data_IF_253326272337
#
_entry.id   IF_253326272337
#
_cell.length_a   1.000
_cell.length_b   1.000
_cell.length_c   1.000
_cell.angle_alpha   90.00
_cell.angle_beta   90.00
_cell.angle_gamma   90.00
#
_symmetry.space_group_name_H-M   'P 1'
#
loop_
_entity.id
_entity.type
_entity.pdbx_description
1 polymer ?
#
# COMPACT_ATOMS: atom_id res chain seq x y z
N UNK A 1 6.98 -53.37 -27.66
CA UNK A 1 7.76 -52.85 -26.82
C UNK A 1 7.68 -53.31 -25.41
N UNK A 2 8.23 -54.19 -24.84
CA UNK A 2 7.96 -54.25 -23.31
C UNK A 2 8.74 -53.70 -22.17
N UNK A 3 7.64 -53.19 -21.39
CA UNK A 3 8.15 -52.12 -20.43
C UNK A 3 8.97 -53.58 -19.17
N UNK A 4 10.09 -53.63 -18.82
CA UNK A 4 10.01 -54.30 -17.76
C UNK A 4 9.79 -53.93 -16.04
N UNK A 5 9.07 -54.61 -16.08
CA UNK A 5 8.46 -54.77 -14.93
C UNK A 5 9.43 -55.07 -13.54
N UNK A 6 10.45 -54.12 -12.68
CA UNK A 6 11.22 -54.54 -11.82
C UNK A 6 10.41 -55.15 -10.83
N UNK A 7 10.89 -56.07 -10.22
CA UNK A 7 10.38 -57.14 -8.97
C UNK A 7 11.22 -56.38 -7.98
N UNK A 8 10.64 -56.28 -6.47
CA UNK A 8 11.25 -56.29 -5.22
C UNK A 8 11.82 -57.79 -5.25
N UNK A 9 13.43 -57.77 -4.81
CA UNK A 9 14.25 -58.49 -4.97
C UNK A 9 14.79 -58.87 -5.82
N UNK A 10 15.29 -58.30 -6.82
CA UNK A 10 16.12 -58.34 -7.92
C UNK A 10 17.22 -57.36 -7.68
N UNK A 11 18.38 -57.96 -8.31
CA UNK A 11 20.19 -56.97 -7.65
C UNK A 11 19.55 -55.75 -8.47
N UNK A 12 19.26 -54.17 -8.30
CA UNK A 12 19.34 -53.00 -8.67
C UNK A 12 20.13 -53.10 -10.28
N UNK A 13 19.30 -52.38 -11.26
CA UNK A 13 20.60 -52.15 -12.29
C UNK A 13 21.25 -51.23 -12.26
N UNK A 14 22.53 -51.25 -12.96
CA UNK A 14 23.85 -50.33 -12.75
C UNK A 14 23.60 -49.26 -13.26
N UNK A 15 22.34 -48.78 -13.85
CA UNK A 15 22.23 -47.15 -14.28
C UNK A 15 21.09 -46.33 -13.28
N UNK A 16 21.19 -47.12 -12.16
CA UNK A 16 20.55 -46.47 -11.09
C UNK A 16 21.98 -46.23 -9.57
N UNK A 17 22.98 -46.67 -9.91
CA UNK A 17 24.06 -46.29 -8.83
C UNK A 17 24.70 -45.18 -9.09
N UNK A 18 23.81 -44.36 -10.43
CA UNK A 18 24.81 -42.89 -9.48
C UNK A 18 23.40 -42.09 -8.76
N UNK A 19 24.22 -42.01 -7.46
CA UNK A 19 23.83 -40.70 -6.50
C UNK A 19 24.76 -40.11 -6.38
N UNK A 20 24.76 -38.87 -7.09
CA UNK A 20 24.20 -37.40 -7.29
C UNK A 20 23.65 -37.15 -5.75
N UNK A 21 24.41 -37.29 -4.79
CA UNK A 21 23.88 -36.58 -2.81
C UNK A 21 24.18 -35.10 -2.97
N UNK A 22 23.51 -34.70 -2.87
CA UNK A 22 23.35 -33.10 -2.51
C UNK A 22 24.53 -33.20 -1.50
N UNK A 23 25.09 -32.33 -1.24
CA UNK A 23 26.42 -32.31 -0.28
C UNK A 23 25.46 -31.83 1.27
N UNK A 24 24.54 -31.30 0.68
CA UNK A 24 23.80 -30.82 2.71
C UNK A 24 21.94 -31.36 2.02
N UNK A 25 21.20 -31.11 3.26
CA UNK A 25 20.15 -31.13 3.24
C UNK A 25 18.91 -30.06 3.41
N UNK A 26 20.33 -29.29 3.44
CA UNK A 26 19.03 -27.97 3.50
C UNK A 26 18.66 -27.51 2.41
N UNK A 27 17.27 -27.06 2.15
CA UNK A 27 16.97 -26.65 1.59
C UNK A 27 17.25 -25.37 0.75
N UNK A 28 18.21 -25.43 -0.62
CA UNK A 28 18.44 -24.21 -0.85
C UNK A 28 17.39 -23.13 -1.12
N UNK A 29 17.43 -21.29 -1.20
CA UNK A 29 16.45 -20.80 -1.35
C UNK A 29 15.29 -21.24 -2.20
N UNK A 30 14.57 -21.71 -2.37
CA UNK A 30 13.07 -21.25 -3.21
C UNK A 30 12.55 -20.65 -3.85
N UNK A 31 13.09 -19.93 -4.50
CA UNK A 31 12.39 -18.61 -6.18
C UNK A 31 10.92 -19.70 -6.27
N UNK A 32 9.71 -18.81 -5.88
CA UNK A 32 8.52 -19.43 -6.44
C UNK A 32 8.46 -17.90 -7.38
N UNK A 33 8.29 -18.62 -8.84
CA UNK A 33 8.21 -17.51 -9.69
C UNK A 33 6.84 -17.99 -9.85
N UNK A 34 5.59 -17.92 -10.07
CA UNK A 34 4.37 -18.75 -10.93
C UNK A 34 5.03 -18.76 -12.34
N UNK A 35 4.67 -19.73 -12.81
CA UNK A 35 4.71 -19.85 -14.51
C UNK A 35 3.90 -18.81 -15.13
N UNK A 36 4.64 -17.92 -15.67
CA UNK A 36 3.63 -16.72 -16.77
C UNK A 36 3.49 -15.22 -16.15
N UNK A 37 4.18 -15.47 -15.05
CA UNK A 37 4.08 -13.46 -14.71
C UNK A 37 5.48 -12.81 -14.95
N UNK A 38 6.91 -13.68 -15.14
CA UNK A 38 8.26 -13.00 -15.57
C UNK A 38 8.90 -12.49 -14.21
N UNK A 39 9.82 -11.93 -14.60
CA UNK A 39 10.64 -11.21 -13.46
C UNK A 39 10.23 -10.13 -12.23
N UNK A 40 9.10 -9.65 -11.64
CA UNK A 40 8.78 -8.50 -11.00
C UNK A 40 9.23 -7.40 -11.00
N UNK A 41 10.81 -7.52 -10.90
CA UNK A 41 11.96 -6.15 -10.39
C UNK A 41 12.05 -5.51 -12.28
N UNK A 42 11.30 -6.49 -13.06
CA UNK A 42 10.96 -5.77 -14.64
C UNK A 42 9.69 -5.09 -14.66
N UNK A 43 9.18 -5.09 -13.93
CA UNK A 43 7.29 -4.60 -13.89
C UNK A 43 7.27 -3.12 -14.04
N UNK A 44 6.48 -1.80 -14.00
CA UNK A 44 6.33 -0.58 -14.62
C UNK A 44 5.21 -0.34 -14.84
N UNK A 45 4.92 1.18 -14.30
CA UNK A 45 3.17 1.58 -15.17
C UNK A 45 3.62 2.53 -15.83
N UNK A 46 5.30 2.92 -16.23
CA UNK A 46 6.08 3.85 -16.77
C UNK A 46 7.02 3.88 -17.86
N UNK A 47 6.57 3.76 -19.01
CA UNK A 47 7.75 3.50 -20.04
C UNK A 47 9.24 4.11 -19.70
N UNK A 48 10.47 3.38 -20.03
CA UNK A 48 11.53 4.51 -19.70
C UNK A 48 11.57 5.58 -20.32
N UNK A 49 11.02 5.89 -22.02
CA UNK A 49 10.88 7.19 -22.58
C UNK A 49 10.38 8.11 -22.25
N UNK A 50 9.04 7.74 -21.19
CA UNK A 50 8.01 9.27 -20.80
C UNK A 50 8.64 9.26 -18.99
N UNK A 51 9.32 8.07 -18.61
CA UNK A 51 10.47 8.89 -17.61
C UNK A 51 11.16 9.00 -17.64
N UNK A 52 11.84 9.62 -19.37
CA UNK A 52 13.10 9.93 -19.18
C UNK A 52 14.29 9.55 -18.62
N UNK A 53 14.47 8.30 -18.21
CA UNK A 53 15.19 7.29 -17.74
C UNK A 53 15.80 5.79 -18.87
N UNK A 54 17.19 5.95 -18.82
CA UNK A 54 17.79 4.77 -19.53
C UNK A 54 16.55 3.27 -18.82
N UNK A 55 16.51 2.77 -20.46
CA UNK A 55 16.03 1.24 -19.83
C UNK A 55 16.56 0.66 -18.75
N UNK A 56 18.15 0.06 -19.27
CA UNK A 56 18.94 -0.44 -18.56
C UNK A 56 19.73 0.18 -17.13
N UNK A 57 18.95 1.14 -16.60
CA UNK A 57 19.34 3.03 -15.41
C UNK A 57 19.86 1.51 -14.14
N UNK A 58 19.20 0.17 -13.98
CA UNK A 58 20.37 -0.35 -12.97
C UNK A 58 21.36 -0.87 -13.11
N UNK A 59 22.25 -1.60 -14.73
CA UNK A 59 23.03 -1.72 -14.84
C UNK A 59 23.31 -3.42 -14.38
N UNK A 60 24.81 -3.60 -14.22
CA UNK A 60 25.22 -4.38 -13.75
C UNK A 60 25.23 -4.87 -11.97
N UNK A 61 24.20 -3.49 -11.35
CA UNK A 61 23.59 -3.89 -10.02
C UNK A 61 23.08 -4.80 -9.46
N UNK A 62 23.87 -5.43 -7.80
CA UNK A 62 22.58 -6.40 -7.50
C UNK A 62 21.30 -6.08 -6.79
N UNK A 63 20.54 -6.97 -7.02
CA UNK A 63 19.14 -6.31 -6.49
C UNK A 63 19.11 -6.17 -5.68
N UNK A 64 19.92 -7.22 -4.19
CA UNK A 64 19.54 -6.75 -2.97
C UNK A 64 20.15 -5.64 -2.17
N UNK A 65 21.09 -4.96 -2.91
CA UNK A 65 21.94 -4.01 -2.81
C UNK A 65 20.95 -2.63 -2.93
N UNK A 66 20.23 -2.49 -4.46
CA UNK A 66 19.67 -1.63 -5.06
C UNK A 66 18.58 -1.49 -4.40
N UNK A 67 17.49 -2.75 -3.57
CA UNK A 67 16.46 -2.85 -2.31
C UNK A 67 17.32 -1.82 -1.51
N UNK A 68 18.29 -2.23 -1.14
CA UNK A 68 18.46 -1.81 0.36
C UNK A 68 18.99 0.05 -0.08
N UNK A 69 19.44 0.77 -0.82
CA UNK A 69 19.77 1.88 -1.09
C UNK A 69 18.38 2.89 -1.06
N UNK A 70 17.21 2.15 -2.17
CA UNK A 70 15.52 2.38 -2.15
C UNK A 70 15.17 2.32 -0.79
N UNK A 71 14.98 1.82 0.02
CA UNK A 71 14.95 1.58 1.21
C UNK A 71 15.35 2.60 2.26
N UNK A 72 16.32 2.77 2.04
CA UNK A 72 16.95 3.82 2.93
C UNK A 72 17.20 5.41 2.11
N UNK A 73 16.70 5.03 0.90
CA UNK A 73 16.46 7.16 0.30
C UNK A 73 15.14 7.43 1.34
N UNK A 74 15.57 8.97 1.40
CA UNK A 74 14.81 9.78 2.01
C UNK A 74 14.73 11.16 1.67
N UNK A 75 14.51 11.49 0.10
CA UNK A 75 14.20 12.67 -0.51
C UNK A 75 13.52 13.69 0.79
N UNK A 76 14.27 14.99 0.50
CA UNK A 76 13.23 15.75 1.25
C UNK A 76 12.72 16.91 0.20
N UNK A 77 13.26 17.09 -0.38
CA UNK A 77 13.19 18.29 -1.68
C UNK A 77 11.69 17.58 -2.75
N UNK A 78 10.79 18.59 -3.06
CA UNK A 78 9.61 17.97 -3.94
C UNK A 78 10.60 17.54 -5.06
N UNK A 79 11.27 18.10 -5.31
CA UNK A 79 11.77 17.54 -7.13
C UNK A 79 12.59 16.31 -7.22
N UNK A 80 13.04 16.28 -5.76
CA UNK A 80 13.94 14.67 -5.81
C UNK A 80 12.77 13.44 -5.61
N UNK A 81 12.03 13.76 -4.50
CA UNK A 81 10.38 13.29 -4.59
C UNK A 81 9.91 12.74 -5.58
N UNK A 82 10.07 13.93 -6.54
CA UNK A 82 8.66 13.26 -8.04
C UNK A 82 9.76 12.93 -8.84
N UNK A 83 11.24 12.86 -8.77
CA UNK A 83 12.79 12.23 -9.83
C UNK A 83 12.20 10.56 -8.86
N UNK A 84 12.23 10.41 -7.61
CA UNK A 84 12.27 8.96 -6.98
C UNK A 84 10.75 8.25 -7.29
N UNK A 85 9.81 9.22 -7.13
CA UNK A 85 8.53 8.14 -7.77
C UNK A 85 8.75 7.95 -9.15
N UNK A 86 9.15 9.01 -10.18
CA UNK A 86 9.29 8.71 -11.71
C UNK A 86 10.13 7.30 -11.59
N UNK A 87 11.43 6.91 -10.97
CA UNK A 87 12.11 6.14 -10.81
C UNK A 87 11.22 4.36 -10.50
N UNK A 88 10.88 4.69 -9.32
CA UNK A 88 10.15 3.38 -8.57
C UNK A 88 8.87 3.38 -9.53
N UNK A 89 8.54 3.85 -10.43
CA UNK A 89 7.24 3.58 -11.24
C UNK A 89 7.78 3.48 -12.25
N UNK A 90 8.88 3.34 -13.23
CA UNK A 90 9.12 3.35 -14.56
C UNK A 90 9.31 2.07 -14.67
N UNK A 91 9.36 1.21 -15.96
CA UNK A 91 9.13 -0.20 -16.02
C UNK A 91 11.12 -0.74 -17.18
N UNK A 92 11.57 -0.63 -15.91
CA UNK A 92 13.18 -0.83 -16.35
C UNK A 92 13.50 -2.36 -16.25
N UNK A 93 14.44 -2.68 -17.33
CA UNK A 93 15.28 -3.96 -17.39
C UNK A 93 15.45 -4.36 -15.91
N UNK A 94 15.80 -5.92 -15.39
CA UNK A 94 15.51 -6.07 -13.92
C UNK A 94 17.23 -5.99 -13.76
N UNK A 95 17.66 -5.89 -12.55
CA UNK A 95 19.23 -6.02 -12.18
C UNK A 95 19.25 -7.28 -12.17
N UNK A 96 21.04 -7.67 -11.88
CA UNK A 96 21.74 -8.67 -11.63
C UNK A 96 20.87 -9.40 -10.49
N UNK A 97 20.06 -10.44 -10.54
CA UNK A 97 19.53 -11.45 -8.99
C UNK A 97 20.04 -12.75 -9.44
N UNK A 98 20.35 -13.11 -8.19
CA UNK A 98 20.64 -14.94 -7.83
C UNK A 98 19.61 -15.85 -7.62
N UNK A 99 19.13 -16.45 -8.03
CA UNK A 99 17.85 -17.91 -7.12
C UNK A 99 17.55 -17.56 -6.14
N UNK A 100 16.09 -16.93 -6.12
CA UNK A 100 15.31 -16.92 -4.96
C UNK A 100 15.25 -15.27 -4.92
N UNK A 101 16.12 -14.21 -5.67
CA UNK A 101 16.31 -13.04 -5.03
C UNK A 101 15.87 -11.88 -5.84
N UNK A 102 15.11 -12.30 -7.18
CA UNK A 102 14.07 -12.04 -7.89
C UNK A 102 12.82 -11.29 -6.83
N UNK A 103 12.39 -10.43 -7.69
CA UNK A 103 11.40 -9.34 -6.89
C UNK A 103 11.57 -8.66 -5.24
N UNK A 104 12.73 -8.94 -5.27
CA UNK A 104 13.56 -8.28 -4.06
C UNK A 104 13.41 -6.68 -4.20
N UNK A 105 13.81 -6.51 -5.42
CA UNK A 105 13.79 -5.11 -5.77
C UNK A 105 12.57 -4.15 -6.36
N UNK A 106 11.34 -5.14 -6.56
CA UNK A 106 9.79 -4.91 -6.93
C UNK A 106 9.40 -4.52 -5.61
N UNK A 107 9.37 -5.36 -4.79
CA UNK A 107 8.86 -5.01 -3.11
C UNK A 107 9.41 -3.85 -2.45
N UNK A 108 10.54 -3.63 -2.89
CA UNK A 108 11.49 -2.15 -2.30
C UNK A 108 11.04 -1.22 -2.88
N UNK A 109 10.72 -1.21 -4.21
CA UNK A 109 10.13 0.04 -4.98
C UNK A 109 8.33 0.50 -4.48
N UNK A 110 7.51 -0.51 -4.13
CA UNK A 110 6.48 -0.52 -3.99
C UNK A 110 6.59 0.15 -2.13
N UNK A 111 7.16 -0.21 -1.37
CA UNK A 111 7.11 -0.25 0.22
C UNK A 111 7.73 1.00 0.13
N UNK A 112 8.57 1.45 -0.72
CA UNK A 112 9.09 2.78 -0.77
C UNK A 112 8.28 3.79 -1.05
N UNK A 113 7.11 3.29 -2.68
CA UNK A 113 6.37 4.57 -2.73
C UNK A 113 5.07 4.62 -1.88
N UNK A 114 4.99 2.95 -0.79
CA UNK A 114 4.25 3.36 0.24
C UNK A 114 4.31 4.18 1.41
N UNK A 115 5.38 4.23 1.80
CA UNK A 115 6.32 5.34 2.52
C UNK A 115 6.00 6.54 2.34
N UNK A 116 6.26 7.11 0.65
CA UNK A 116 6.37 8.17 0.02
C UNK A 116 4.75 8.89 -0.28
N UNK A 117 3.84 7.80 0.69
CA UNK A 117 2.68 8.88 0.32
C UNK A 117 1.74 7.70 -0.86
N UNK A 118 2.46 7.69 -1.93
CA UNK A 118 2.27 7.33 -3.46
C UNK A 118 1.47 6.21 -3.42
N UNK A 119 0.51 5.79 -2.93
CA UNK A 119 -0.13 4.77 -2.67
C UNK A 119 -1.14 4.39 -4.15
N UNK A 120 -1.26 4.91 -5.01
CA UNK A 120 -2.13 5.12 -6.34
C UNK A 120 -0.68 4.57 -6.77
N UNK A 121 0.69 5.45 -6.79
CA UNK A 121 1.53 4.55 -7.84
C UNK A 121 1.86 3.13 -7.42
N UNK A 122 2.03 2.78 -6.57
CA UNK A 122 2.46 1.45 -5.35
C UNK A 122 1.15 0.81 -6.22
N UNK A 123 0.18 0.65 -6.14
CA UNK A 123 -1.27 -0.14 -6.38
C UNK A 123 -1.37 0.10 -7.72
N UNK A 124 -0.86 0.10 -8.55
CA UNK A 124 -0.79 0.32 -10.07
C UNK A 124 0.33 -0.33 -10.62
N UNK A 125 1.47 -0.34 -9.76
CA UNK A 125 2.79 -1.42 -9.61
C UNK A 125 2.10 -2.50 -9.41
N UNK A 126 2.03 -2.88 -8.59
CA UNK A 126 1.24 -4.29 -8.04
C UNK A 126 0.54 -4.82 -8.65
N UNK A 127 -0.55 -4.03 -9.41
CA UNK A 127 -1.39 -4.63 -10.45
C UNK A 127 -1.01 -4.99 -11.44
N UNK A 128 0.26 -4.67 -11.90
CA UNK A 128 1.20 -4.75 -13.10
C UNK A 128 2.02 -5.87 -13.39
N UNK A 129 2.26 -6.22 -11.94
CA UNK A 129 2.86 -7.33 -11.73
C UNK A 129 1.70 -9.22 -11.37
N UNK A 130 0.57 -8.53 -10.92
CA UNK A 130 -0.46 -9.38 -10.92
C UNK A 130 -0.73 -9.85 -9.42
N UNK A 131 -1.44 -10.05 -8.99
CA UNK A 131 -1.78 -10.59 -7.82
C UNK A 131 -1.87 -11.54 -6.99
N UNK A 132 -0.88 -12.64 -7.48
CA UNK A 132 -0.74 -13.80 -7.30
C UNK A 132 0.29 -14.09 -6.55
N UNK A 133 0.90 -13.23 -5.72
CA UNK A 133 2.24 -13.76 -4.97
C UNK A 133 1.77 -12.99 -3.26
N UNK A 134 1.94 -14.09 -2.58
CA UNK A 134 1.06 -13.00 -1.10
C UNK A 134 2.10 -11.97 -0.72
N UNK A 135 3.43 -11.94 -1.05
CA UNK A 135 4.48 -10.49 -0.48
C UNK A 135 3.49 -9.59 -1.14
N UNK A 136 3.42 -9.64 -2.49
CA UNK A 136 2.42 -8.70 -3.28
C UNK A 136 1.32 -7.60 -2.92
N UNK A 137 0.48 -9.39 -2.36
CA UNK A 137 -1.29 -9.48 -2.36
C UNK A 137 -1.06 -8.62 -1.06
N UNK A 138 -0.68 -8.74 0.13
CA UNK A 138 -0.39 -7.93 1.22
C UNK A 138 0.21 -6.57 1.46
N UNK A 139 0.73 -6.40 0.30
CA UNK A 139 0.94 -4.78 0.12
C UNK A 139 -0.57 -4.39 -0.52
N UNK A 140 -0.96 -4.90 -1.72
CA UNK A 140 -2.38 -4.30 -2.46
C UNK A 140 -3.07 -4.74 -1.33
N UNK A 141 -3.13 -4.99 -0.15
CA UNK A 141 -4.40 -5.58 0.77
C UNK A 141 -4.51 -4.37 1.85
N UNK A 142 -3.07 -4.04 2.23
CA UNK A 142 -2.95 -3.04 3.17
C UNK A 142 -3.30 -1.56 2.49
N UNK A 143 -2.97 -1.08 1.07
CA UNK A 143 -3.29 -0.14 0.38
C UNK A 143 -4.95 -0.17 0.07
N UNK A 144 -5.28 -1.14 -0.25
CA UNK A 144 -6.66 -1.61 -0.19
C UNK A 144 -7.54 -0.54 0.93
N UNK A 145 -7.18 -1.60 2.15
CA UNK A 145 -7.64 -0.91 3.78
C UNK A 145 -8.03 0.36 3.88
N UNK A 146 -6.43 1.21 3.55
CA UNK A 146 -6.59 2.67 3.61
C UNK A 146 -6.98 3.29 2.61
N UNK A 147 -7.95 2.99 1.37
CA UNK A 147 -8.28 3.77 0.20
C UNK A 147 -9.55 3.09 0.07
N UNK A 148 -10.31 1.96 0.93
CA UNK A 148 -11.89 2.13 0.91
C UNK A 148 -12.43 1.41 0.13
N UNK A 149 -11.06 0.99 -0.66
CA UNK A 149 -10.99 -0.56 -1.90
C UNK A 149 -11.19 -2.02 -1.15
N UNK A 150 -11.59 -1.80 0.21
CA UNK A 150 -11.26 -3.01 0.69
C UNK A 150 -12.62 -4.56 0.39
N UNK A 151 -13.38 -3.93 -0.37
CA UNK A 151 -14.45 -5.11 -1.19
C UNK A 151 -13.70 -5.78 -2.50
N UNK A 152 -12.91 -5.08 -3.01
CA UNK A 152 -12.34 -5.47 -4.47
C UNK A 152 -10.95 -6.02 -3.50
N UNK A 153 -10.73 -6.10 -2.68
CA UNK A 153 -9.34 -6.65 -2.08
C UNK A 153 -9.47 -7.96 -1.53
N UNK A 154 -10.75 -7.60 -0.67
CA UNK A 154 -11.27 -9.52 -0.57
C UNK A 154 -11.50 -10.39 -1.28
N UNK A 155 -12.38 -9.76 -2.34
CA UNK A 155 -13.25 -10.34 -4.03
C UNK A 155 -11.41 -11.24 -4.30
N UNK A 156 -10.78 -10.79 -4.48
CA UNK A 156 -9.28 -10.79 -5.11
C UNK A 156 -8.61 -12.15 -4.12
N UNK A 157 -8.87 -11.51 -2.79
CA UNK A 157 -8.35 -13.07 -1.86
C UNK A 157 -9.29 -14.03 -2.07
N UNK A 158 -10.62 -14.14 -2.01
CA UNK A 158 -11.32 -15.07 -2.57
C UNK A 158 -10.78 -15.88 -3.75
N UNK A 159 -10.65 -15.49 -4.58
CA UNK A 159 -10.32 -15.79 -6.24
C UNK A 159 -9.27 -16.56 -5.95
N UNK A 160 -8.02 -16.57 -5.12
CA UNK A 160 -7.04 -16.76 -5.36
C UNK A 160 -6.46 -17.50 -4.16
N UNK A 161 -6.84 -18.85 -4.23
CA UNK A 161 -6.39 -19.55 -3.06
C UNK A 161 -4.81 -19.53 -2.12
N UNK A 162 -4.35 -19.40 -1.19
CA UNK A 162 -3.44 -19.10 -0.51
C UNK A 162 -2.83 -17.73 -0.81
N UNK A 163 -3.44 -16.77 -1.12
CA UNK A 163 -2.85 -15.26 -1.33
C UNK A 163 -3.18 -14.60 -0.05
N UNK A 164 -3.60 -15.31 1.28
CA UNK A 164 -4.30 -14.49 2.33
C UNK A 164 -2.85 -14.20 3.26
N UNK A 165 -2.53 -12.82 3.41
CA UNK A 165 -1.53 -12.73 4.14
C UNK A 165 -1.08 -13.12 5.66
N UNK A 166 -2.88 -13.28 6.18
CA UNK A 166 -2.53 -13.60 7.55
C UNK A 166 -4.35 -14.67 7.56
N UNK A 167 -4.57 -14.84 8.62
CA UNK A 167 -5.82 -15.48 9.16
C UNK A 167 -6.44 -14.02 9.35
N UNK A 168 -5.49 -13.40 10.30
CA UNK A 168 -6.20 -11.81 10.58
C UNK A 168 -7.59 -11.73 9.12
N UNK A 169 -6.43 -11.22 8.00
CA UNK A 169 -7.23 -10.80 7.10
C UNK A 169 -8.28 -11.23 6.52
N UNK A 170 -8.13 -13.26 6.41
CA UNK A 170 -8.72 -13.88 6.18
C UNK A 170 -10.06 -13.77 6.70
N UNK A 171 -10.23 -13.71 8.44
CA UNK A 171 -11.40 -13.52 8.99
C UNK A 171 -12.06 -12.27 8.87
N UNK A 172 -11.39 -10.86 8.34
CA UNK A 172 -11.90 -9.71 7.99
C UNK A 172 -11.95 -9.99 6.90
N UNK A 173 -12.21 -10.85 5.59
CA UNK A 173 -12.59 -10.72 4.18
C UNK A 173 -13.57 -11.69 4.73
N UNK A 174 -13.87 -12.43 5.29
CA UNK A 174 -15.29 -13.77 5.81
C UNK A 174 -15.90 -12.64 6.43
N UNK A 175 -15.96 -12.05 7.53
CA UNK A 175 -16.69 -11.26 7.98
C UNK A 175 -17.59 -9.98 6.79
N UNK A 176 -16.36 -9.43 6.52
CA UNK A 176 -16.90 -8.76 5.33
C UNK A 176 -17.45 -8.96 3.99
N UNK A 177 -17.73 -9.76 3.52
CA UNK A 177 -18.02 -10.78 2.58
C UNK A 177 -19.71 -11.28 3.29
N UNK A 178 -20.06 -10.82 4.68
CA UNK A 178 -21.26 -11.58 5.58
C UNK A 178 -21.21 -12.86 5.98
N UNK A 179 -19.88 -13.79 5.61
CA UNK A 179 -19.83 -15.14 5.98
C UNK A 179 -19.71 -15.06 7.34
N UNK A 180 -20.03 -14.60 8.27
CA UNK A 180 -19.74 -14.29 10.24
C UNK A 180 -19.51 -15.48 10.30
N UNK A 181 -20.16 -16.74 9.98
CA UNK A 181 -19.78 -17.83 10.85
C UNK A 181 -18.58 -18.44 10.03
N UNK A 182 -18.45 -18.75 8.89
CA UNK A 182 -17.01 -18.77 8.63
C UNK A 182 -15.78 -18.15 9.09
N UNK A 183 -16.33 -16.60 9.48
CA UNK A 183 -15.21 -15.73 10.08
C UNK A 183 -14.73 -16.34 11.08
N UNK A 184 -16.04 -16.59 12.35
CA UNK A 184 -15.78 -16.99 13.81
C UNK A 184 -15.52 -18.27 13.57
N UNK A 185 -15.46 -19.17 12.69
CA UNK A 185 -14.57 -20.59 12.55
C UNK A 185 -13.22 -20.56 12.62
N UNK A 186 -13.02 -20.07 11.23
CA UNK A 186 -11.50 -19.56 11.30
C UNK A 186 -10.78 -19.19 12.61
N UNK A 187 -11.57 -18.01 13.05
CA UNK A 187 -11.03 -17.26 14.67
C UNK A 187 -10.82 -17.81 15.50
N UNK A 188 -11.51 -18.61 15.39
CA UNK A 188 -11.75 -20.10 17.37
C UNK A 188 -10.43 -20.50 16.74
N UNK A 189 -10.42 -21.43 15.66
CA UNK A 189 -9.49 -22.15 15.03
C UNK A 189 -7.95 -21.56 15.48
N UNK A 190 -7.94 -20.43 14.67
CA UNK A 190 -6.55 -19.84 14.78
C UNK A 190 -6.13 -19.22 16.15
N UNK A 191 -7.30 -18.90 16.48
CA UNK A 191 -6.43 -18.36 18.12
C UNK A 191 -6.11 -19.92 19.09
N UNK A 192 -7.25 -20.88 18.97
CA UNK A 192 -6.81 -21.90 20.37
C UNK A 192 -5.47 -22.49 19.57
N UNK A 193 -5.12 -22.66 18.29
CA UNK A 193 -3.90 -22.64 18.02
C UNK A 193 -2.42 -21.50 18.10
N UNK A 194 -2.93 -20.65 18.62
CA UNK A 194 -2.17 -19.21 18.54
C UNK A 194 -1.59 -18.17 17.93
N UNK A 195 -2.43 -18.82 16.54
CA UNK A 195 -1.98 -18.15 15.41
C UNK A 195 -2.08 -16.68 15.13
N UNK A 196 -2.96 -16.04 15.95
CA UNK A 196 -2.85 -14.37 15.99
C UNK A 196 -2.59 -13.91 17.63
N UNK A 197 -1.37 -12.90 17.02
CA UNK A 197 -1.33 -12.11 18.45
C UNK A 197 -2.84 -11.62 18.89
N UNK A 198 -2.22 -11.83 20.28
CA UNK A 198 -3.24 -11.56 21.42
C UNK A 198 -4.52 -10.05 21.30
N UNK A 199 -3.76 -9.00 21.22
CA UNK A 199 -4.42 -7.86 20.97
C UNK A 199 -4.99 -7.98 19.50
N UNK A 200 -4.99 -8.63 18.33
CA UNK A 200 -5.61 -8.51 17.08
C UNK A 200 -6.86 -9.85 17.98
N UNK A 201 -6.30 -10.84 18.23
CA UNK A 201 -7.43 -11.60 18.49
C UNK A 201 -8.52 -10.84 19.63
N UNK A 202 -8.15 -10.13 20.36
CA UNK A 202 -9.54 -9.53 21.23
C UNK A 202 -10.07 -8.30 20.47
N UNK A 203 -9.31 -7.80 19.53
CA UNK A 203 -9.85 -6.94 18.05
C UNK A 203 -10.98 -7.33 17.23
N UNK A 204 -10.58 -8.97 16.94
CA UNK A 204 -11.48 -9.66 16.11
C UNK A 204 -12.72 -10.27 16.82
N UNK A 205 -12.50 -10.73 17.98
CA UNK A 205 -13.40 -10.90 18.69
C UNK A 205 -14.49 -9.88 19.19
N UNK A 206 -14.30 -8.82 19.04
CA UNK A 206 -15.08 -8.04 19.29
C UNK A 206 -15.99 -7.42 17.66
N UNK A 207 -14.59 -7.39 16.84
CA UNK A 207 -15.50 -7.06 15.20
C UNK A 207 -16.36 -8.39 14.64
N UNK A 208 -16.77 -9.91 15.39
CA UNK A 208 -16.93 -10.88 15.10
C UNK A 208 -18.37 -10.74 16.38
N UNK A 209 -18.44 -10.16 17.21
CA UNK A 209 -19.76 -10.53 17.94
C UNK A 209 -19.97 -8.99 18.09
N UNK A 210 -21.95 -9.13 17.59
CA UNK A 210 -22.78 -8.41 17.36
C UNK A 210 -23.13 -7.62 19.05
N UNK A 211 -22.53 -8.34 20.17
CA UNK A 211 -22.75 -7.94 21.60
C UNK A 211 -22.12 -6.82 21.72
N UNK A 212 -20.81 -6.80 21.05
CA UNK A 212 -19.85 -5.73 21.92
C UNK A 212 -20.12 -4.23 21.34
N UNK A 213 -21.19 -4.11 20.72
CA UNK A 213 -21.64 -2.57 20.05
C UNK A 213 -21.78 -2.22 21.41
N UNK A 214 -22.76 -2.53 22.60
CA UNK A 214 -22.89 -2.12 23.65
C UNK A 214 -21.94 -2.28 25.06
N UNK A 215 -20.77 -2.50 24.91
CA UNK A 215 -19.40 -3.08 25.51
C UNK A 215 -18.85 -1.53 25.99
N UNK A 216 -18.34 -1.06 27.44
CA UNK A 216 -17.91 0.04 27.36
C UNK A 216 -16.64 0.00 27.46
N UNK A 217 -16.21 -1.58 27.50
CA UNK A 217 -14.52 -1.70 27.34
C UNK A 217 -13.82 -1.09 26.11
N UNK A 218 -13.20 0.09 26.48
CA UNK A 218 -12.15 0.16 25.54
C UNK A 218 -10.91 -0.63 25.17
N UNK A 219 -10.83 -1.29 24.06
CA UNK A 219 -9.64 -1.76 23.72
C UNK A 219 -8.31 -0.79 23.97
N UNK A 220 -6.86 -1.12 24.23
CA UNK A 220 -5.63 -0.89 23.98
C UNK A 220 -5.23 -0.64 22.90
N UNK A 221 -5.18 1.14 22.17
CA UNK A 221 -4.32 0.88 20.97
C UNK A 221 -3.06 0.17 20.43
N UNK A 222 -2.93 -0.49 19.51
CA UNK A 222 -1.64 -1.10 20.10
C UNK A 222 -0.60 -0.35 19.23
N UNK A 223 0.69 -0.37 19.85
CA UNK A 223 1.93 0.43 19.34
C UNK A 223 2.39 0.60 18.41
N UNK A 224 2.28 -0.13 17.09
CA UNK A 224 2.23 0.08 16.23
C UNK A 224 1.12 -0.19 15.05
N UNK A 225 0.10 0.80 14.58
CA UNK A 225 -1.28 0.44 14.08
C UNK A 225 -0.80 -0.12 12.74
N UNK A 226 -1.21 -0.76 12.14
CA UNK A 226 -1.50 -1.74 10.94
C UNK A 226 -2.91 -1.31 10.27
N UNK A 227 -3.02 -1.11 8.98
CA UNK A 227 -4.05 -0.72 7.91
C UNK A 227 -5.52 -1.22 8.45
N UNK A 228 -5.17 -2.75 9.31
CA UNK A 228 -6.30 -3.73 9.74
C UNK A 228 -6.63 -3.57 10.66
N UNK A 229 -5.74 -3.39 11.43
CA UNK A 229 -6.18 -2.35 13.01
C UNK A 229 -6.91 -1.19 12.87
N UNK A 230 -6.92 -0.46 11.91
CA UNK A 230 -7.21 1.21 11.72
C UNK A 230 -8.71 0.63 11.37
N UNK A 231 -8.96 -0.54 10.39
CA UNK A 231 -10.37 -0.72 10.28
C UNK A 231 -10.97 -1.49 10.80
N UNK A 232 -10.58 -2.64 11.80
CA UNK A 232 -11.34 -2.88 12.69
C UNK A 232 -11.45 -2.23 13.54
N UNK A 233 -10.86 -1.35 13.71
CA UNK A 233 -10.71 -0.25 15.22
C UNK A 233 -12.24 0.52 14.86
N UNK A 234 -12.36 1.31 13.10
CA UNK A 234 -13.31 1.74 13.09
C UNK A 234 -14.45 1.30 13.42
N UNK A 235 -14.58 -0.19 12.53
CA UNK A 235 -15.65 -1.19 12.53
C UNK A 235 -16.41 -1.34 13.92
N UNK A 236 -15.97 -1.23 15.39
CA UNK A 236 -15.91 -1.41 16.50
C UNK A 236 -16.18 -0.40 17.01
N UNK A 237 -16.52 0.80 16.44
CA UNK A 237 -16.55 2.30 17.26
C UNK A 237 -15.92 2.88 17.80
N UNK A 238 -14.01 1.96 17.85
CA UNK A 238 -12.88 2.85 18.40
C UNK A 238 -11.99 3.54 17.33
N UNK A 239 -12.47 4.29 17.24
CA UNK A 239 -11.48 5.08 15.89
C UNK A 239 -10.35 5.64 16.07
N UNK A 240 -8.99 4.78 15.55
CA UNK A 240 -7.67 5.59 15.58
C UNK A 240 -7.33 6.85 15.05
N UNK A 241 -6.71 8.25 16.14
CA UNK A 241 -6.36 9.01 15.22
C UNK A 241 -5.48 8.80 14.26
N UNK A 242 -5.24 9.13 12.83
CA UNK A 242 -4.72 8.96 11.65
C UNK A 242 -3.50 10.19 11.89
N UNK A 243 -4.41 11.01 12.06
CA UNK A 243 -3.34 12.08 12.16
C UNK A 243 -1.57 12.18 13.00
N UNK A 244 -1.30 11.52 13.65
CA UNK A 244 0.07 10.99 13.82
C UNK A 244 0.16 9.10 13.22
N UNK A 245 -0.62 8.64 13.02
CA UNK A 245 0.11 7.72 12.20
C UNK A 245 1.04 7.81 10.76
N UNK A 246 2.08 7.01 10.41
CA UNK A 246 2.25 7.05 9.50
C UNK A 246 1.49 7.76 7.75
N UNK A 247 2.35 8.36 7.17
CA UNK A 247 1.70 9.15 5.95
C UNK A 247 0.54 8.44 4.92
N UNK A 248 1.09 7.23 5.15
CA UNK A 248 0.21 6.53 4.62
C UNK A 248 -1.14 6.47 4.71
N UNK A 249 -1.72 6.83 6.22
CA UNK A 249 -2.87 6.55 7.05
C UNK A 249 -3.52 7.67 6.28
N UNK A 250 -2.77 9.04 6.29
CA UNK A 250 -3.87 9.94 5.73
C UNK A 250 -4.70 9.48 4.37
N UNK A 251 -4.42 8.87 4.03
CA UNK A 251 -5.46 8.21 2.66
C UNK A 251 -7.17 7.81 3.51
N UNK A 252 -6.59 7.15 4.66
CA UNK A 252 -8.22 6.86 5.25
C UNK A 252 -9.16 7.68 5.27
N UNK A 253 -8.48 8.98 5.62
CA UNK A 253 -9.21 9.83 5.72
C UNK A 253 -9.84 10.90 4.43
N UNK A 254 -9.44 10.56 3.39
CA UNK A 254 -9.38 10.88 2.41
C UNK A 254 -11.27 10.88 1.50
N UNK A 255 -12.38 9.66 2.05
CA UNK A 255 -13.19 9.32 1.65
C UNK A 255 -13.95 10.35 2.14
N UNK A 256 -15.27 10.62 1.46
CA UNK A 256 -16.25 11.67 1.95
C UNK A 256 -16.84 11.38 2.56
N UNK A 257 -17.01 9.90 3.05
CA UNK A 257 -17.80 9.76 4.36
C UNK A 257 -17.02 10.87 5.63
N UNK A 258 -15.83 10.87 5.34
CA UNK A 258 -15.10 11.67 6.54
C UNK A 258 -15.39 13.11 6.64
N UNK A 259 -15.38 13.52 7.92
CA UNK A 259 -15.71 15.19 8.26
C UNK A 259 -15.02 15.70 7.10
N UNK A 260 -15.04 16.74 6.62
CA UNK A 260 -14.45 17.65 5.62
C UNK A 260 -13.09 18.42 6.61
N UNK A 261 -13.19 18.84 7.33
CA UNK A 261 -12.03 19.13 7.97
C UNK A 261 -10.89 17.83 8.23
N UNK A 262 -11.43 16.80 8.79
CA UNK A 262 -10.35 15.54 8.54
C UNK A 262 -9.69 15.92 7.05
N UNK A 263 -10.98 15.64 5.95
CA UNK A 263 -10.34 15.20 4.70
C UNK A 263 -9.02 16.36 4.27
N UNK A 264 -9.61 17.72 4.70
CA UNK A 264 -8.79 18.81 4.58
C UNK A 264 -6.60 18.71 4.93
N UNK A 265 -6.99 18.58 6.49
CA UNK A 265 -6.33 18.05 7.00
C UNK A 265 -5.43 16.97 6.27
N UNK A 266 -5.60 15.51 6.24
CA UNK A 266 -4.93 14.68 5.12
C UNK A 266 -4.84 14.75 3.77
N UNK A 267 -5.85 15.72 3.31
CA UNK A 267 -5.24 16.28 2.08
C UNK A 267 -4.44 17.32 1.90
N UNK A 268 -3.85 18.04 2.46
CA UNK A 268 -2.66 19.12 2.97
C UNK A 268 -1.69 18.15 3.13
N UNK A 269 -1.59 17.77 4.18
CA UNK A 269 -0.51 16.45 4.78
C UNK A 269 0.05 15.06 3.69
N UNK A 270 -0.94 14.97 2.81
CA UNK A 270 -0.68 14.36 1.18
C UNK A 270 0.61 14.90 0.27
N UNK A 271 -0.29 16.40 0.16
CA UNK A 271 0.37 17.57 -0.83
C UNK A 271 1.32 17.69 -0.53
N UNK A 272 1.60 18.29 0.89
CA UNK A 272 3.34 18.41 1.22
C UNK A 272 3.92 17.93 1.01
N UNK A 273 3.91 16.22 1.23
CA UNK A 273 4.27 15.11 0.29
C UNK A 273 4.62 14.74 -0.83
N UNK A 274 3.75 15.32 -1.68
CA UNK A 274 3.16 15.30 -3.14
C UNK A 274 2.97 13.41 -3.29
N UNK A 275 2.54 12.98 -2.16
CA UNK A 275 2.00 11.92 -2.46
C UNK A 275 0.11 11.85 -3.37
N UNK A 276 -0.23 13.28 -3.02
CA UNK A 276 -1.69 13.67 -4.09
C UNK A 276 -0.72 14.55 -5.15
N UNK A 277 -1.77 14.67 -6.01
CA UNK A 277 -2.05 16.02 -6.92
C UNK A 277 -2.54 17.15 -6.35
N UNK A 278 -1.92 18.33 -6.86
CA UNK A 278 -2.20 19.58 -6.65
C UNK A 278 -3.98 19.69 -7.08
N UNK A 279 -3.97 19.27 -7.92
CA UNK A 279 -5.57 19.62 -8.61
C UNK A 279 -6.35 18.58 -7.59
N UNK A 280 -6.28 17.49 -6.80
CA UNK A 280 -6.87 16.57 -6.22
C UNK A 280 -6.87 17.59 -4.95
N UNK A 281 -6.10 18.07 -4.13
CA UNK A 281 -6.18 19.42 -3.34
C UNK A 281 -6.92 20.14 -3.44
N UNK A 282 -6.48 20.60 -4.62
CA UNK A 282 -7.64 22.08 -4.83
C UNK A 282 -9.04 22.00 -5.12
N UNK A 283 -9.48 20.49 -5.46
CA UNK A 283 -10.69 19.88 -5.75
C UNK A 283 -11.54 19.88 -4.62
N UNK A 284 -10.51 19.32 -3.52
CA UNK A 284 -10.97 19.38 -1.73
C UNK A 284 -11.36 20.66 -1.53
N UNK A 285 -10.41 21.43 -1.43
CA UNK A 285 -10.29 22.93 -1.24
C UNK A 285 -12.15 23.59 -1.24
N UNK A 286 -12.57 23.29 -2.85
CA UNK A 286 -13.58 23.83 -3.59
C UNK A 286 -14.94 22.76 -3.36
N UNK A 287 -14.87 22.13 -2.91
CA UNK A 287 -15.89 21.32 -2.08
C UNK A 287 -16.99 21.73 -1.30
N UNK A 288 -16.80 22.62 -0.32
CA UNK A 288 -17.29 23.07 0.63
C UNK A 288 -17.36 24.72 1.10
N UNK A 289 -17.79 25.68 2.22
CA UNK A 289 -17.72 26.87 2.28
C UNK A 289 -16.85 26.59 3.87
N UNK A 290 -15.66 27.36 3.86
CA UNK A 290 -15.35 27.10 5.42
C UNK A 290 -16.17 27.46 6.39
N UNK A 291 -16.15 26.04 7.49
CA UNK A 291 -16.84 26.05 8.27
C UNK A 291 -16.80 27.25 9.48
N UNK A 292 -15.42 27.95 9.90
CA UNK A 292 -15.10 28.34 10.68
C UNK A 292 -13.75 29.60 10.42
N UNK A 293 -13.29 30.17 11.26
CA UNK A 293 -11.70 30.57 10.76
C UNK A 293 -10.54 30.21 11.52
N UNK A 294 -9.34 30.58 11.08
CA UNK A 294 -8.67 29.14 11.48
C UNK A 294 -7.80 28.06 10.90
N UNK A 295 -6.67 27.98 10.36
CA UNK A 295 -5.65 27.24 10.33
C UNK A 295 -5.89 26.78 8.75
N UNK A 296 -6.21 25.16 8.51
CA UNK A 296 -7.07 24.61 7.38
C UNK A 296 -8.15 25.86 6.69
N UNK A 297 -9.21 26.38 7.16
CA UNK A 297 -9.95 26.67 7.17
C UNK A 297 -9.83 28.53 6.43
N UNK A 298 -8.80 29.08 7.03
CA UNK A 298 -8.47 30.47 6.16
C UNK A 298 -8.08 30.07 5.16
N UNK A 299 -6.48 28.84 4.30
CA UNK A 299 -6.54 28.44 3.32
C UNK A 299 -7.18 28.17 2.53
N UNK A 300 -8.28 27.50 3.15
CA UNK A 300 -9.43 26.86 2.13
C UNK A 300 -10.22 28.12 1.33
N UNK A 301 -10.24 29.03 2.54
CA UNK A 301 -10.64 30.48 2.18
C UNK A 301 -9.71 31.14 0.87
N UNK A 302 -8.92 31.27 1.26
CA UNK A 302 -8.28 32.06 0.30
C UNK A 302 -8.07 31.41 -1.17
N UNK A 303 -7.75 29.75 -1.29
CA UNK A 303 -8.12 29.27 -2.09
C UNK A 303 -8.90 29.48 -3.01
N UNK A 304 -10.37 29.45 -2.76
CA UNK A 304 -11.37 29.44 -2.85
C UNK A 304 -11.69 30.87 -3.36
N UNK A 305 -11.31 31.94 -3.10
CA UNK A 305 -11.19 33.45 -3.28
C UNK A 305 -10.10 33.63 -4.43
N UNK A 306 -9.19 32.63 -4.72
CA UNK A 306 -8.22 32.57 -5.48
C UNK A 306 -8.53 32.66 -7.09
N UNK A 307 -9.50 31.07 -6.78
CA UNK A 307 -10.33 30.34 -7.14
C UNK A 307 -11.36 30.91 -8.64
N UNK A 308 -11.95 31.80 -7.46
CA UNK A 308 -12.92 32.24 -8.17
C UNK A 308 -12.52 33.67 -9.08
N UNK A 309 -11.52 34.19 -8.51
CA UNK A 309 -11.32 35.34 -9.40
C UNK A 309 -10.67 34.65 -10.48
N UNK A 310 -10.26 33.60 -10.69
CA UNK A 310 -9.36 33.02 -11.90
C UNK A 310 -10.32 32.66 -12.86
N UNK A 311 -11.85 32.21 -12.25
CA UNK A 311 -12.88 31.86 -13.14
C UNK A 311 -13.76 33.06 -13.97
N UNK A 312 -13.52 33.98 -12.80
CA UNK A 312 -14.20 35.55 -13.31
C UNK A 312 -13.22 36.20 -14.69
N UNK A 313 -12.11 35.76 -14.66
CA UNK A 313 -11.00 36.19 -15.06
C UNK A 313 -10.71 37.72 -14.99
N UNK A 314 -11.08 37.90 -13.33
CA UNK A 314 -10.80 39.40 -13.39
C UNK A 314 -9.40 39.60 -13.05
N UNK A 315 -8.33 40.45 -13.52
CA UNK A 315 -7.42 40.26 -13.57
C UNK A 315 -6.94 41.22 -11.95
N UNK A 316 -7.40 42.05 -11.67
CA UNK A 316 -7.69 42.82 -10.29
C UNK A 316 -7.98 42.04 -9.25
N UNK A 317 -9.10 41.33 -9.37
CA UNK A 317 -9.16 39.83 -7.97
C UNK A 317 -7.95 39.24 -8.38
N UNK A 318 -7.62 38.57 -9.19
CA UNK A 318 -6.26 38.00 -9.09
C UNK A 318 -5.13 38.30 -8.17
N UNK A 319 -4.83 39.79 -9.08
CA UNK A 319 -3.99 40.63 -8.29
C UNK A 319 -4.25 40.71 -6.82
N UNK A 320 -5.74 40.84 -5.99
CA UNK A 320 -5.85 40.67 -4.72
C UNK A 320 -6.14 39.32 -4.19
N UNK A 321 -6.30 38.53 -4.65
CA UNK A 321 -6.52 37.04 -3.61
C UNK A 321 -5.12 36.68 -3.81
N UNK A 322 -4.18 36.49 -5.10
CA UNK A 322 -3.30 35.70 -5.48
C UNK A 322 -1.99 36.11 -3.55
N UNK A 323 -1.65 37.31 -3.79
CA UNK A 323 -0.36 37.45 -2.43
C UNK A 323 -1.20 36.41 -1.11
N UNK A 324 -1.99 36.76 -0.32
CA UNK A 324 -2.74 36.17 0.78
C UNK A 324 -3.49 34.66 0.49
N UNK A 325 -3.39 33.89 -0.52
CA UNK A 325 -3.26 32.63 -1.03
C UNK A 325 -2.01 32.07 -1.02
N UNK A 326 -1.31 32.60 -2.30
CA UNK A 326 0.34 32.02 -1.60
C UNK A 326 1.19 32.46 -0.70
N UNK A 327 1.04 33.42 0.49
CA UNK A 327 1.13 33.28 1.82
C UNK A 327 0.52 32.17 2.89
N UNK A 328 -0.76 31.98 2.43
CA UNK A 328 -1.26 30.75 3.77
C UNK A 328 -0.86 29.65 3.07
N UNK A 329 -0.72 28.76 1.86
CA UNK A 329 -0.54 27.76 1.32
C UNK A 329 1.22 27.69 1.62
N UNK A 330 2.34 28.91 1.30
CA UNK A 330 3.47 28.93 1.58
C UNK A 330 3.86 28.50 3.32
N UNK A 331 3.12 28.98 4.30
CA UNK A 331 3.32 28.53 5.34
C UNK A 331 3.18 27.57 6.22
N UNK A 332 2.14 26.97 5.02
CA UNK A 332 2.03 25.51 5.43
C UNK A 332 2.66 24.43 4.70
N UNK A 333 3.73 24.74 4.11
CA UNK A 333 4.13 24.36 3.47
C UNK A 333 3.67 23.24 1.47
N UNK A 334 2.77 24.09 1.47
CA UNK A 334 2.26 23.97 -0.01
C UNK A 334 2.25 25.25 -0.88
N UNK A 335 3.33 26.13 -0.81
CA UNK A 335 3.57 26.33 -1.96
C UNK A 335 3.71 25.79 -3.29
N UNK A 336 4.33 25.02 -3.17
CA UNK A 336 4.80 24.26 -4.83
C UNK A 336 3.13 23.37 -5.06
N UNK A 337 2.54 23.07 -4.42
CA UNK A 337 1.31 22.62 -4.57
C UNK A 337 -0.17 23.60 -5.22
N UNK A 338 0.20 24.87 -4.84
CA UNK A 338 -0.66 26.31 -5.51
C UNK A 338 0.02 26.45 -6.52
N UNK A 339 1.55 26.45 -6.79
CA UNK A 339 2.19 26.73 -8.41
C UNK A 339 2.02 25.81 -9.63
N UNK A 340 1.59 24.04 -8.93
CA UNK A 340 1.43 23.12 -9.81
C UNK A 340 -0.70 23.20 -10.67
#
# INVERSE_FOLDING_TARGET
TTCPLWRPGDPRPPELRRRDIAPSGAVGPVGVTRLGEGNPDGKGTVSPRAAGLPPGLWGASPAPELARLIRASNPRLPALRRLERRILAAQLSPPRAEAGQEGALFLARVDKLLDMGATGAAKELLKAAGPGDPERFRRLFDIALLSGDEAQACEIMDRTPGVAPSFSARIFCLAYGGDWAAAALVFHGADAMAQIEPGMAALLAHYLDDGYSDSAEQLVPPAVVSPLELRLHEAIGQPLPSSSLPLAFALADLDQNEGWKARLDAAERLARAGAIPASQLRMIYLEQKPAASGGVWDRAAAVQALADALLARDGAAVARSLPPAFDAMAAAGLGPALAD
#
